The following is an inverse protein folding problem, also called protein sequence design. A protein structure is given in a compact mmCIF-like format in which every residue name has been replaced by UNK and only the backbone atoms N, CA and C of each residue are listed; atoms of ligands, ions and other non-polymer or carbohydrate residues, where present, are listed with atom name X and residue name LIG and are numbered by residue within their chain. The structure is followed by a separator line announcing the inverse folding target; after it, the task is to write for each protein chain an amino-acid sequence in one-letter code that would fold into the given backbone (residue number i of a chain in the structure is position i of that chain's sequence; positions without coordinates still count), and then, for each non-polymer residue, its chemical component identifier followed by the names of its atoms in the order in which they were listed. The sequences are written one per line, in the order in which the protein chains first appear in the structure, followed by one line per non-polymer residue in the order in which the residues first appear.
data_IF_619549299795
#
_entry.id   IF_619549299795
#
_cell.length_a   1.000
_cell.length_b   1.000
_cell.length_c   1.000
_cell.angle_alpha   90.00
_cell.angle_beta   90.00
_cell.angle_gamma   90.00
#
_symmetry.space_group_name_H-M   'P 1'
#
loop_
_entity.id
_entity.type
_entity.pdbx_description
1 polymer ?
#
# COMPACT_ATOMS: atom_id res chain seq x y z
N UNK A 1 23.51 -15.62 21.38
CA UNK A 1 23.32 -15.13 20.15
C UNK A 1 23.43 -13.26 19.94
N UNK A 2 24.17 -13.31 19.14
CA UNK A 2 24.79 -11.71 18.58
C UNK A 2 23.50 -10.84 18.09
N UNK A 3 22.80 -9.64 18.09
CA UNK A 3 21.91 -8.71 17.69
C UNK A 3 21.82 -8.53 16.27
N UNK A 4 22.86 -8.36 15.84
CA UNK A 4 22.71 -8.80 14.32
C UNK A 4 22.17 -9.77 13.82
N UNK A 5 22.56 -11.34 14.00
CA UNK A 5 21.83 -12.82 13.94
C UNK A 5 20.50 -12.52 14.11
N UNK A 6 19.57 -12.04 14.94
CA UNK A 6 18.39 -11.61 15.19
C UNK A 6 17.61 -10.82 13.83
N UNK A 7 18.59 -9.98 13.90
CA UNK A 7 17.83 -8.72 12.91
C UNK A 7 18.21 -9.75 11.13
N UNK A 8 19.44 -10.29 11.04
CA UNK A 8 19.52 -11.08 9.75
C UNK A 8 17.93 -12.01 9.40
N UNK A 9 17.97 -12.93 11.13
CA UNK A 9 17.03 -13.93 10.59
C UNK A 9 15.24 -13.37 10.79
N UNK A 10 15.15 -12.25 11.26
CA UNK A 10 13.99 -11.87 11.20
C UNK A 10 13.58 -10.89 9.92
N UNK A 11 14.74 -10.14 9.48
CA UNK A 11 14.37 -10.14 7.71
C UNK A 11 14.54 -10.66 6.96
N UNK A 12 15.38 -12.24 7.20
CA UNK A 12 15.03 -13.38 6.27
C UNK A 12 13.67 -13.66 6.25
N UNK A 13 13.03 -14.13 7.66
CA UNK A 13 11.80 -14.84 7.71
C UNK A 13 10.73 -13.77 6.57
N UNK A 14 10.52 -12.55 6.94
CA UNK A 14 9.98 -11.42 6.37
C UNK A 14 9.93 -11.62 5.31
N UNK A 15 11.15 -11.74 4.28
CA UNK A 15 11.58 -11.71 2.79
C UNK A 15 10.93 -12.97 2.19
N UNK A 16 10.83 -14.37 3.37
CA UNK A 16 10.48 -15.69 2.97
C UNK A 16 8.75 -15.28 2.59
N UNK A 17 8.55 -14.70 3.72
CA UNK A 17 6.40 -14.44 3.50
C UNK A 17 6.14 -13.95 3.10
N UNK A 18 6.79 -13.03 1.95
CA UNK A 18 6.75 -12.04 1.28
C UNK A 18 6.50 -13.14 -0.78
N UNK A 19 7.06 -13.87 -0.53
CA UNK A 19 6.95 -14.90 -1.40
C UNK A 19 5.94 -16.65 -1.07
N UNK A 20 5.80 -17.01 0.05
CA UNK A 20 4.58 -17.79 0.01
C UNK A 20 3.49 -17.64 -0.86
N UNK A 21 3.14 -18.05 -1.33
CA UNK A 21 2.13 -18.37 -2.42
C UNK A 21 0.68 -18.59 -1.12
N UNK A 22 -0.28 -17.78 -1.10
CA UNK A 22 -1.73 -18.03 -0.69
C UNK A 22 -2.44 -18.81 -1.02
N UNK A 23 -2.53 -20.23 -0.45
CA UNK A 23 -3.05 -21.32 -0.47
C UNK A 23 -4.29 -21.26 -1.32
N UNK A 24 -5.05 -20.16 -0.75
CA UNK A 24 -6.80 -20.21 -1.38
C UNK A 24 -6.40 -18.69 -2.04
N UNK A 25 -5.47 -18.65 -3.33
CA UNK A 25 -5.66 -17.91 -4.73
C UNK A 25 -7.42 -18.11 -5.39
N UNK A 26 -8.73 -17.35 -5.02
CA UNK A 26 -9.90 -17.27 -5.91
C UNK A 26 -9.19 -16.79 -7.00
N UNK A 27 -8.76 -15.85 -7.26
CA UNK A 27 -8.53 -14.94 -8.46
C UNK A 27 -6.89 -14.99 -8.68
N UNK A 28 -6.80 -14.66 -10.11
CA UNK A 28 -5.06 -15.15 -11.14
C UNK A 28 -4.27 -13.82 -9.79
N UNK A 29 -4.98 -12.72 -9.62
CA UNK A 29 -4.28 -11.58 -9.07
C UNK A 29 -3.79 -12.32 -7.45
N UNK A 30 -4.70 -12.90 -6.59
CA UNK A 30 -4.16 -13.13 -5.61
C UNK A 30 -2.78 -14.40 -5.26
N UNK A 31 -2.52 -15.08 -6.85
CA UNK A 31 -1.60 -15.60 -6.94
C UNK A 31 0.00 -14.96 -6.37
N UNK A 32 -0.54 -13.83 -6.98
CA UNK A 32 1.04 -12.61 -6.65
C UNK A 32 0.99 -13.02 -5.15
N UNK A 33 2.00 -13.27 -4.07
CA UNK A 33 1.93 -12.75 -3.13
C UNK A 33 2.01 -11.78 -2.50
N UNK A 34 2.55 -11.10 -3.02
CA UNK A 34 2.68 -8.99 -2.51
C UNK A 34 1.27 -8.21 -3.34
N UNK A 35 0.20 -9.15 -3.98
CA UNK A 35 -0.55 -8.21 -4.29
C UNK A 35 -1.42 -7.36 -3.56
N UNK A 36 -2.00 -8.08 -2.17
CA UNK A 36 -2.79 -7.01 -1.48
C UNK A 36 -2.29 -6.19 -0.77
N UNK A 37 -0.72 -6.54 -0.14
CA UNK A 37 0.12 -5.57 0.38
C UNK A 37 0.50 -4.34 -1.30
N UNK A 38 0.78 -4.47 -2.01
CA UNK A 38 0.99 -3.11 -3.56
C UNK A 38 -0.50 -2.36 -3.44
N UNK A 39 -1.80 -3.37 -3.64
CA UNK A 39 -2.75 -2.74 -4.11
C UNK A 39 -3.58 -2.26 -2.60
N UNK A 40 -3.09 -2.56 -1.53
CA UNK A 40 -3.12 -0.86 -0.91
C UNK A 40 -2.41 0.13 -0.49
N UNK A 41 -1.10 -0.12 -0.99
CA UNK A 41 -0.30 0.57 -0.80
C UNK A 41 -0.56 1.90 -1.89
N UNK A 42 -0.74 1.35 -3.38
CA UNK A 42 -0.81 1.90 -4.44
C UNK A 42 -2.41 2.26 -4.15
N UNK A 43 -3.22 2.11 -3.88
CA UNK A 43 -4.67 2.34 -3.21
C UNK A 43 -4.74 3.63 -2.53
N UNK A 44 -3.62 3.82 -1.75
CA UNK A 44 -3.29 5.03 -0.41
C UNK A 44 -3.17 6.08 -1.02
N UNK A 45 -1.98 5.70 -2.17
CA UNK A 45 -1.27 7.00 -3.34
C UNK A 45 -2.72 7.20 -3.73
N UNK A 46 -3.45 6.39 -4.88
CA UNK A 46 -4.52 6.77 -5.80
C UNK A 46 -5.49 7.88 -5.02
N UNK A 47 -6.21 7.62 -3.40
CA UNK A 47 -6.66 8.18 -2.84
C UNK A 47 -6.27 9.51 -2.59
N UNK A 48 -4.98 10.04 -2.29
CA UNK A 48 -4.58 11.17 -1.52
C UNK A 48 -4.05 12.19 -2.87
N UNK A 49 -4.12 11.42 -3.79
CA UNK A 49 -4.31 12.01 -5.22
C UNK A 49 -5.19 13.05 -5.83
N UNK A 50 -6.20 11.53 -6.18
CA UNK A 50 -7.63 11.93 -6.17
C UNK A 50 -8.17 12.53 -5.07
N UNK A 51 -7.98 12.47 -4.04
CA UNK A 51 -8.36 13.68 -3.11
C UNK A 51 -7.84 14.89 -3.27
N UNK A 52 -7.07 15.34 -3.57
CA UNK A 52 -6.30 16.14 -3.75
C UNK A 52 -6.48 17.01 -5.08
N UNK A 53 -6.71 15.91 -6.13
CA UNK A 53 -7.38 16.67 -7.21
C UNK A 53 -8.90 17.20 -7.24
N UNK A 54 -9.96 16.57 -6.57
CA UNK A 54 -10.74 16.97 -6.31
C UNK A 54 -11.51 17.84 -5.17
N UNK A 55 -10.13 17.93 -4.57
CA UNK A 55 -10.08 19.52 -3.50
C UNK A 55 -9.57 20.81 -4.52
N UNK A 56 -8.93 20.50 -5.20
CA UNK A 56 -8.98 21.90 -6.19
C UNK A 56 -9.80 22.35 -7.27
N UNK A 57 -10.61 20.90 -7.84
CA UNK A 57 -11.43 21.23 -9.20
C UNK A 57 -12.26 21.58 -8.55
N UNK A 58 -13.09 20.88 -7.32
CA UNK A 58 -14.73 20.63 -6.90
C UNK A 58 -15.41 21.50 -5.50
N UNK A 59 -13.82 21.58 -4.63
CA UNK A 59 -14.22 21.57 -3.28
C UNK A 59 -13.78 23.50 -2.74
N UNK A 60 -12.65 23.75 -3.51
CA UNK A 60 -11.89 24.83 -3.22
C UNK A 60 -12.80 26.30 -4.04
N UNK A 61 -13.71 26.96 -3.08
CA UNK A 61 -14.66 27.80 -3.47
C UNK A 61 -13.50 28.76 -3.53
N UNK A 62 -13.68 29.87 -5.01
CA UNK A 62 -13.02 30.97 -5.08
C UNK A 62 -12.93 31.94 -3.69
N UNK A 63 -11.90 32.63 -3.53
CA UNK A 63 -11.85 33.38 -2.13
C UNK A 63 -12.73 34.25 -2.04
N UNK A 64 -13.50 34.90 -3.54
CA UNK A 64 -14.46 36.22 -3.38
C UNK A 64 -15.84 35.37 -2.58
N UNK A 65 -16.13 33.69 -2.17
CA UNK A 65 -17.32 33.65 -1.52
C UNK A 65 -17.96 33.88 -0.04
N UNK A 66 -16.36 34.84 0.56
CA UNK A 66 -16.62 35.72 1.74
C UNK A 66 -16.80 37.04 1.24
N UNK A 67 -16.78 37.63 -0.06
CA UNK A 67 -16.81 39.06 -0.36
C UNK A 67 -18.27 39.47 -0.08
#
# INVERSE_FOLDING_TARGET
MKMKNVLILGFGSFLISLFTPTEEAHFLWEKIPVYNSLFGFVGAIALILISKFLGKHLIQKGEDYYG
#
